data_IF_280162719678
#
_entry.id   IF_280162719678
#
_cell.length_a   1.000
_cell.length_b   1.000
_cell.length_c   1.000
_cell.angle_alpha   90.00
_cell.angle_beta   90.00
_cell.angle_gamma   90.00
#
_symmetry.space_group_name_H-M   'P 1'
#
loop_
_entity.id
_entity.type
_entity.pdbx_description
1 polymer ?
#
# COMPACT_ATOMS: atom_id res chain seq x y z
N UNK A 1 -15.92 15.46 -0.91
CA UNK A 1 -15.33 14.57 -2.03
C UNK A 1 -15.07 13.40 -1.89
N UNK A 2 -15.46 12.26 -2.40
CA UNK A 2 -15.14 11.35 -2.12
C UNK A 2 -13.81 10.87 -2.67
N UNK A 3 -13.08 10.06 -1.57
CA UNK A 3 -11.89 10.18 -2.03
C UNK A 3 -11.65 9.16 -3.23
N UNK A 4 -10.97 9.01 -4.54
CA UNK A 4 -10.31 8.40 -5.86
C UNK A 4 -8.90 7.46 -5.40
N UNK A 5 -8.81 6.25 -6.39
CA UNK A 5 -7.41 5.76 -6.12
C UNK A 5 -6.50 6.62 -7.02
N UNK A 6 -5.20 6.33 -6.87
CA UNK A 6 -4.07 6.95 -6.99
C UNK A 6 -2.90 6.02 -6.85
N UNK A 7 -2.36 6.26 -7.85
CA UNK A 7 -0.53 6.02 -8.04
C UNK A 7 0.21 6.42 -7.40
N UNK A 8 0.08 7.77 -7.00
CA UNK A 8 1.27 8.26 -6.43
C UNK A 8 0.88 7.88 -4.93
N UNK A 9 2.46 7.29 -4.47
CA UNK A 9 2.37 7.06 -2.79
C UNK A 9 3.26 8.28 -2.23
N UNK A 10 3.31 8.87 -0.77
CA UNK A 10 3.51 9.91 -0.16
C UNK A 10 4.36 9.04 0.98
N UNK A 11 4.89 10.02 1.85
CA UNK A 11 5.84 9.77 2.94
C UNK A 11 5.96 10.32 3.65
N UNK A 12 6.56 9.86 5.13
CA UNK A 12 6.15 10.70 6.39
C UNK A 12 8.05 10.69 6.51
N UNK A 13 8.58 11.80 7.53
CA UNK A 13 9.41 11.71 7.74
C UNK A 13 9.94 10.18 9.20
N UNK A 14 10.88 9.69 8.99
CA UNK A 14 11.13 8.62 10.27
C UNK A 14 10.99 9.01 11.69
N UNK A 15 10.48 9.71 12.44
CA UNK A 15 10.67 9.57 14.05
C UNK A 15 11.85 9.55 14.95
N UNK A 16 12.05 8.34 14.15
CA UNK A 16 13.06 7.46 15.11
C UNK A 16 14.35 6.87 14.09
N UNK A 17 15.38 7.57 13.16
CA UNK A 17 15.89 7.19 12.26
C UNK A 17 17.34 7.20 12.23
N UNK A 18 17.41 7.29 14.12
CA UNK A 18 18.90 6.49 14.61
C UNK A 18 18.59 5.34 15.18
N UNK A 19 17.69 4.61 14.61
CA UNK A 19 17.38 3.01 14.96
C UNK A 19 17.22 2.21 14.49
N UNK A 20 17.29 1.14 14.07
CA UNK A 20 16.07 0.04 13.57
C UNK A 20 15.25 -0.55 14.37
N UNK A 21 13.88 -0.58 13.70
CA UNK A 21 13.02 -1.06 13.72
C UNK A 21 12.03 -1.78 12.57
N UNK A 22 11.15 -2.40 12.72
CA UNK A 22 10.17 -2.96 11.33
C UNK A 22 8.83 -2.25 11.19
N UNK A 23 8.16 -1.64 10.63
CA UNK A 23 6.92 -1.61 10.07
C UNK A 23 6.62 -2.31 9.29
N UNK A 24 5.55 -2.77 9.73
CA UNK A 24 4.66 -4.53 9.26
C UNK A 24 3.20 -3.68 8.61
N UNK A 25 2.84 -3.95 7.74
CA UNK A 25 1.56 -3.64 7.07
C UNK A 25 0.78 -4.83 6.50
N UNK A 26 -0.44 -4.78 6.86
CA UNK A 26 -1.21 -6.01 6.19
C UNK A 26 -2.73 -5.10 5.67
N UNK A 27 -2.92 -5.71 4.49
CA UNK A 27 -3.14 -5.18 3.78
C UNK A 27 -4.47 -6.37 3.28
N UNK A 28 -5.75 -6.53 3.84
CA UNK A 28 -6.66 -7.62 3.58
C UNK A 28 -7.40 -7.40 2.24
N UNK A 29 -7.62 -6.52 1.91
CA UNK A 29 -8.51 -6.24 1.26
C UNK A 29 -8.31 -5.62 -0.38
N UNK A 30 -6.81 -6.18 -0.59
CA UNK A 30 -6.66 -6.52 -2.28
C UNK A 30 -7.27 -7.07 -2.72
N UNK A 31 -7.27 -6.23 -4.07
CA UNK A 31 -8.20 -7.07 -5.41
C UNK A 31 -7.62 -6.62 -6.59
N UNK A 32 -7.69 -7.31 -7.71
CA UNK A 32 -7.02 -6.76 -8.88
C UNK A 32 -8.42 -7.51 -10.04
N UNK A 33 -8.45 -7.46 -11.46
CA UNK A 33 -8.84 -8.37 -12.41
C UNK A 33 -8.03 -9.22 -12.71
N UNK A 34 -8.23 -11.05 -13.34
CA UNK A 34 -7.00 -11.72 -13.93
C UNK A 34 -7.25 -10.79 -15.35
N UNK A 35 -5.81 -10.89 -15.69
CA UNK A 35 -5.97 -10.29 -17.53
C UNK A 35 -6.36 -11.75 -18.30
N UNK A 36 -6.22 -12.72 -17.95
CA UNK A 36 -7.05 -14.00 -18.96
C UNK A 36 -8.64 -13.91 -18.94
N UNK A 37 -9.52 -13.42 -17.97
CA UNK A 37 -10.55 -14.27 -17.68
C UNK A 37 -11.74 -12.76 -17.19
N UNK A 38 -10.64 -11.76 -16.75
CA UNK A 38 -11.24 -10.61 -16.60
C UNK A 38 -12.37 -10.92 -14.91
N UNK A 39 -12.22 -11.83 -14.34
CA UNK A 39 -12.57 -12.23 -13.22
C UNK A 39 -11.81 -11.42 -11.53
N UNK A 40 -12.46 -11.16 -10.95
CA UNK A 40 -12.12 -10.36 -9.62
C UNK A 40 -10.83 -11.46 -8.80
N UNK A 41 -9.56 -11.54 -8.56
CA UNK A 41 -9.08 -11.99 -7.79
C UNK A 41 -8.92 -11.30 -6.47
N UNK A 42 -8.32 -12.12 -5.56
CA UNK A 42 -9.03 -11.29 -4.27
C UNK A 42 -7.37 -12.12 -3.30
N UNK A 43 -6.49 -11.29 -2.61
CA UNK A 43 -5.13 -11.53 -1.89
C UNK A 43 -4.99 -10.69 -0.78
N UNK A 44 -4.43 -11.31 0.50
CA UNK A 44 -3.88 -10.09 1.94
C UNK A 44 -2.37 -9.88 0.97
N UNK A 45 -2.29 -8.66 1.12
CA UNK A 45 -0.84 -8.63 0.56
C UNK A 45 -0.59 -7.67 1.91
N UNK A 46 1.00 -8.54 2.24
CA UNK A 46 1.93 -8.32 3.87
C UNK A 46 3.10 -7.45 3.80
N UNK A 47 3.16 -6.60 4.14
CA UNK A 47 4.91 -5.77 3.61
C UNK A 47 5.37 -5.38 5.20
N UNK A 48 6.91 -6.07 5.26
CA UNK A 48 7.09 -5.22 6.32
C UNK A 48 8.84 -5.41 5.91
N UNK A 49 9.47 -3.61 6.29
CA UNK A 49 10.68 -3.31 5.97
C UNK A 49 11.16 -2.63 7.05
N UNK A 50 12.80 -1.84 7.25
CA UNK A 50 12.79 -1.47 8.25
C UNK A 50 13.29 -0.09 7.24
N UNK A 51 12.63 0.94 7.81
CA UNK A 51 12.68 2.58 7.48
C UNK A 51 14.11 3.25 7.86
N UNK A 52 14.70 3.38 6.63
CA UNK A 52 15.52 4.81 6.89
C UNK A 52 15.17 6.16 7.08
N UNK A 53 15.28 7.05 6.60
CA UNK A 53 14.98 8.50 6.67
C UNK A 53 13.44 8.22 6.55
N UNK A 54 12.77 7.68 6.12
CA UNK A 54 10.77 8.07 5.73
C UNK A 54 10.20 6.41 5.92
N UNK A 55 9.09 6.87 6.20
CA UNK A 55 7.73 5.88 6.26
C UNK A 55 6.94 5.98 4.75
N UNK A 56 6.52 5.21 4.61
CA UNK A 56 5.38 5.26 3.38
C UNK A 56 4.15 6.14 4.47
N UNK A 57 3.25 6.71 3.79
CA UNK A 57 2.29 7.25 4.30
C UNK A 57 0.63 6.34 4.20
N UNK A 58 0.30 6.23 5.32
CA UNK A 58 -0.82 4.57 5.51
C UNK A 58 -2.05 4.90 4.12
N UNK A 59 -2.50 6.62 4.22
CA UNK A 59 -3.81 6.55 2.93
C UNK A 59 -3.46 6.14 1.97
N UNK A 60 -2.20 6.65 1.72
CA UNK A 60 -1.41 6.61 0.19
C UNK A 60 -1.26 5.59 -0.60
N UNK A 61 -0.34 4.64 0.49
CA UNK A 61 -0.86 3.00 0.25
C UNK A 61 -1.70 2.09 -0.02
N UNK A 62 -2.79 2.76 0.54
CA UNK A 62 -4.06 2.12 0.84
C UNK A 62 -5.00 2.62 -0.90
N UNK A 63 -4.46 4.16 -1.19
CA UNK A 63 -4.91 4.27 -2.44
C UNK A 63 -4.18 4.22 -3.86
N UNK A 64 -2.55 3.77 -3.38
CA UNK A 64 -2.25 2.86 -4.53
C UNK A 64 -2.81 1.61 -4.65
N UNK A 65 -3.16 0.77 -3.74
CA UNK A 65 -3.70 -0.56 -3.37
C UNK A 65 -4.84 -0.85 -4.38
N UNK A 66 -5.57 0.29 -4.00
CA UNK A 66 -7.18 0.49 -4.43
C UNK A 66 -7.16 0.82 -6.20
N UNK A 67 -6.02 1.35 -6.61
CA UNK A 67 -5.85 1.51 -7.94
C UNK A 67 -5.43 0.40 -8.70
N UNK A 68 -5.34 -0.73 -8.36
CA UNK A 68 -5.66 -2.40 -9.13
C UNK A 68 -6.81 -2.63 -8.69
N UNK A 69 -7.61 -2.10 -8.62
CA UNK A 69 -8.84 -2.78 -8.41
C UNK A 69 -9.61 -3.07 -10.00
N UNK A 70 -9.35 -2.74 -10.55
CA UNK A 70 -10.03 -2.60 -11.95
C UNK A 70 -9.02 -3.06 -13.49
N UNK A 71 -7.74 -3.64 -12.75
CA UNK A 71 -7.01 -3.39 -13.50
C UNK A 71 -6.67 -5.06 -13.71
#
# INVERSE_FOLDING_TARGET
>A
MSTQPSKQLEVVPNPHPDRDYEVSLEIPEFTCLCPMTGQPDFATIRIRYVPDQRLVELKSIKLYVWSYRDE
#
